data_IF_524908103108
#
_entry.id   IF_524908103108
#
_cell.length_a   1.000
_cell.length_b   1.000
_cell.length_c   1.000
_cell.angle_alpha   90.00
_cell.angle_beta   90.00
_cell.angle_gamma   90.00
#
_symmetry.space_group_name_H-M   'P 1'
#
loop_
_entity.id
_entity.type
_entity.pdbx_description
1 polymer ?
#
# COMPACT_ATOMS: atom_id res chain seq x y z
N UNK A 1 6.89 -10.46 -15.07
CA UNK A 1 5.34 -11.12 -14.36
C UNK A 1 4.91 -10.00 -13.70
N UNK A 2 3.69 -9.25 -13.73
CA UNK A 2 3.62 -8.03 -13.02
C UNK A 2 3.40 -9.03 -11.76
N UNK A 3 3.84 -8.19 -10.53
CA UNK A 3 3.49 -8.80 -9.15
C UNK A 3 2.23 -8.38 -8.83
N UNK A 4 0.58 -8.42 -9.30
CA UNK A 4 -0.44 -8.50 -8.91
C UNK A 4 -0.44 -9.56 -8.13
N UNK A 5 -0.69 -10.89 -8.48
CA UNK A 5 -0.72 -11.94 -7.72
C UNK A 5 -0.26 -11.74 -5.80
N UNK A 6 0.71 -11.42 -6.57
CA UNK A 6 1.68 -11.36 -4.88
C UNK A 6 1.04 -9.94 -4.13
N UNK A 7 0.83 -8.75 -4.85
CA UNK A 7 0.20 -8.10 -3.86
C UNK A 7 -1.21 -8.48 -3.55
N UNK A 8 -1.93 -9.22 -4.14
CA UNK A 8 -3.51 -9.51 -3.59
C UNK A 8 -3.32 -10.94 -2.58
N UNK A 9 -2.37 -11.82 -3.02
CA UNK A 9 -1.84 -12.79 -1.65
C UNK A 9 -1.64 -11.87 -0.21
N UNK A 10 -0.72 -10.32 -0.20
CA UNK A 10 -0.38 -10.07 0.88
C UNK A 10 -1.71 -9.10 1.33
N UNK A 11 -2.41 -8.24 0.45
CA UNK A 11 -4.00 -8.22 0.96
C UNK A 11 -4.59 -8.86 1.80
N UNK A 12 -4.94 -10.24 0.57
CA UNK A 12 -5.71 -11.05 1.46
C UNK A 12 -5.73 -11.76 3.08
N UNK A 13 -3.85 -12.02 2.76
CA UNK A 13 -3.66 -12.40 4.34
C UNK A 13 -3.82 -11.37 5.55
N UNK A 14 -3.61 -9.63 4.89
CA UNK A 14 -4.05 -8.55 5.79
C UNK A 14 -5.44 -9.28 6.44
N UNK A 15 -6.68 -8.85 5.47
CA UNK A 15 -8.04 -9.36 5.68
C UNK A 15 -7.61 -10.42 6.80
N UNK A 16 -7.28 -11.74 6.66
CA UNK A 16 -7.54 -12.52 7.46
C UNK A 16 -6.77 -12.29 8.86
N UNK A 17 -5.46 -11.65 8.88
CA UNK A 17 -5.08 -11.48 10.05
C UNK A 17 -6.34 -10.64 10.75
N UNK A 18 -6.59 -9.32 10.20
CA UNK A 18 -7.97 -8.44 11.22
C UNK A 18 -8.66 -9.56 10.96
N UNK A 19 -9.73 -10.58 10.31
CA UNK A 19 -10.61 -11.23 10.54
C UNK A 19 -10.53 -12.19 11.80
N UNK A 20 -9.08 -12.19 12.56
CA UNK A 20 -8.90 -13.28 14.03
C UNK A 20 -9.07 -11.95 15.11
N UNK A 21 -9.31 -11.26 15.06
CA UNK A 21 -9.94 -10.12 16.33
C UNK A 21 -8.84 -9.01 16.49
N UNK A 22 -9.44 -8.33 17.65
CA UNK A 22 -8.71 -7.20 18.03
C UNK A 22 -7.66 -7.96 19.13
N UNK A 23 -6.57 -8.40 18.56
CA UNK A 23 -5.00 -8.59 19.38
C UNK A 23 -4.27 -7.63 18.85
N UNK A 24 -3.89 -6.55 19.40
CA UNK A 24 -2.89 -5.85 18.61
C UNK A 24 -1.53 -6.13 17.94
N UNK A 25 -1.40 -7.55 18.20
CA UNK A 25 -0.66 -8.51 17.57
C UNK A 25 -0.66 -8.69 15.62
N UNK A 26 -2.17 -8.99 16.07
CA UNK A 26 -2.58 -9.06 14.29
C UNK A 26 -2.79 -8.07 13.88
N UNK A 27 -2.91 -6.73 14.25
CA UNK A 27 -3.67 -5.65 13.33
C UNK A 27 -1.53 -4.98 12.82
N UNK A 28 -0.64 -5.27 13.82
CA UNK A 28 0.25 -4.64 13.47
C UNK A 28 1.08 -5.95 12.60
N UNK A 29 0.35 -6.79 12.38
CA UNK A 29 0.75 -7.94 11.37
C UNK A 29 0.35 -7.84 9.94
N UNK A 30 -1.12 -7.53 10.14
CA UNK A 30 -1.91 -7.01 8.67
C UNK A 30 -1.04 -5.76 8.45
N UNK A 31 -0.73 -4.68 9.24
CA UNK A 31 -0.40 -3.51 8.55
C UNK A 31 1.10 -3.71 7.83
N UNK A 32 1.93 -4.60 8.47
CA UNK A 32 3.26 -4.95 7.74
C UNK A 32 2.93 -5.58 6.25
N UNK A 33 1.94 -6.61 5.88
CA UNK A 33 1.75 -7.08 4.78
C UNK A 33 1.12 -5.66 3.67
N UNK A 34 -0.07 -5.04 4.48
CA UNK A 34 -0.37 -4.10 3.51
C UNK A 34 0.70 -2.88 3.47
N UNK A 35 1.41 -2.43 3.87
CA UNK A 35 2.49 -1.67 3.28
C UNK A 35 3.32 -2.25 2.79
N UNK A 36 4.11 -3.85 2.66
CA UNK A 36 4.60 -4.78 1.48
C UNK A 36 3.70 -4.32 0.00
N UNK A 37 2.23 -4.61 0.12
CA UNK A 37 1.52 -4.58 -0.75
C UNK A 37 1.72 -3.39 -1.68
N UNK A 38 1.57 -1.83 -0.46
CA UNK A 38 1.50 -0.60 -0.94
C UNK A 38 3.15 -0.16 -1.66
N UNK A 39 3.66 -0.55 -0.94
CA UNK A 39 5.50 -0.52 -1.47
C UNK A 39 4.97 -1.17 -2.68
N UNK A 40 5.28 -2.05 -2.85
CA UNK A 40 5.14 -3.35 -4.47
C UNK A 40 4.16 -2.67 -5.11
N UNK A 41 3.19 -1.93 -5.04
CA UNK A 41 2.37 -0.88 -5.99
C UNK A 41 3.18 0.15 -6.99
N UNK A 42 3.78 0.91 -5.51
CA UNK A 42 4.26 2.19 -6.18
C UNK A 42 5.90 1.84 -6.96
N UNK A 43 6.24 0.23 -6.50
CA UNK A 43 7.21 0.19 -7.70
C UNK A 43 6.94 -0.38 -9.07
N UNK A 44 5.59 -0.73 -9.17
CA UNK A 44 4.64 -1.20 -10.48
C UNK A 44 4.52 -0.11 -11.41
N UNK A 45 4.65 1.12 -10.71
CA UNK A 45 3.95 2.17 -10.99
C UNK A 45 5.24 3.54 -11.40
N UNK A 46 6.22 2.87 -10.89
CA UNK A 46 7.09 3.95 -11.06
C UNK A 46 8.65 3.55 -11.27
N UNK A 47 8.44 2.24 -11.13
CA UNK A 47 10.25 1.31 -11.20
C UNK A 47 11.28 1.63 -10.41
N UNK A 48 11.03 2.12 -9.27
CA UNK A 48 11.45 2.63 -8.05
C UNK A 48 12.35 0.87 -7.55
N UNK A 49 13.82 1.17 -6.92
CA UNK A 49 14.08 0.30 -6.11
C UNK A 49 13.20 0.12 -4.76
N UNK A 50 13.11 -0.75 -3.69
CA UNK A 50 12.58 -1.09 -2.55
C UNK A 50 13.02 0.17 -1.94
N UNK A 51 14.44 0.50 -1.93
CA UNK A 51 15.12 1.69 -0.91
C UNK A 51 14.37 2.98 -1.31
N UNK A 52 14.42 3.35 -2.56
CA UNK A 52 13.71 4.27 -3.14
C UNK A 52 12.14 4.51 -3.14
N UNK A 53 11.91 3.26 -2.97
CA UNK A 53 9.72 3.39 -3.11
C UNK A 53 9.82 3.19 -1.50
N UNK A 54 10.51 3.35 -0.56
CA UNK A 54 10.21 3.27 0.83
C UNK A 54 10.76 4.89 1.84
N UNK A 55 11.07 5.82 0.18
CA UNK A 55 11.45 6.81 1.04
C UNK A 55 10.47 7.77 0.31
N UNK A 56 9.55 8.84 1.70
CA UNK A 56 8.51 9.49 0.90
C UNK A 56 8.95 10.56 0.32
N UNK A 57 9.92 11.18 0.09
CA UNK A 57 10.69 12.00 -0.40
C UNK A 57 11.06 11.89 -1.70
N UNK A 58 11.63 10.76 -2.28
CA UNK A 58 11.55 10.06 -3.40
C UNK A 58 10.22 9.68 -4.22
N UNK A 59 9.63 9.27 -3.73
CA UNK A 59 8.26 9.11 -3.94
C UNK A 59 7.19 10.33 -4.40
N UNK A 60 7.16 10.62 -3.47
CA UNK A 60 6.49 12.82 -3.74
C UNK A 60 7.10 12.99 -4.51
N UNK A 61 8.93 12.88 -5.21
CA UNK A 61 9.15 13.79 -6.25
C UNK A 61 8.70 13.07 -7.08
N UNK A 62 8.91 11.74 -7.37
CA UNK A 62 8.58 10.57 -8.76
C UNK A 62 7.07 11.03 -9.34
N UNK A 63 6.16 11.12 -8.27
CA UNK A 63 4.72 10.92 -8.16
C UNK A 63 3.84 12.20 -8.77
N UNK A 64 4.68 13.42 -8.54
CA UNK A 64 4.31 14.90 -8.70
C UNK A 64 3.82 15.60 -10.18
N UNK A 65 4.61 14.46 -11.08
CA UNK A 65 3.60 14.78 -12.60
C UNK A 65 1.91 13.84 -12.70
N UNK A 66 1.69 13.25 -11.31
CA UNK A 66 0.40 12.54 -11.37
C UNK A 66 0.24 13.11 -10.51
N UNK A 67 -0.16 14.39 -9.93
CA UNK A 67 -0.74 14.78 -8.42
C UNK A 67 -2.02 14.87 -8.97
N UNK A 68 -2.81 15.09 -9.94
CA UNK A 68 -4.12 15.30 -10.40
C UNK A 68 -5.27 14.25 -10.43
N UNK A 69 -4.02 12.47 -10.39
CA UNK A 69 -4.42 11.20 -11.34
C UNK A 69 -5.36 10.47 -9.88
N UNK A 70 -5.58 9.42 -9.99
CA UNK A 70 -5.26 8.46 -8.73
C UNK A 70 -4.26 7.82 -8.15
N UNK A 71 -2.98 8.12 -9.36
CA UNK A 71 -1.74 7.53 -8.70
C UNK A 71 -1.24 8.75 -7.92
N UNK A 72 -1.24 10.22 -8.22
CA UNK A 72 -1.30 11.76 -7.02
C UNK A 72 -1.99 11.33 -5.99
N UNK A 73 -3.15 10.91 -5.62
CA UNK A 73 -4.13 10.81 -4.44
C UNK A 73 -3.75 9.08 -4.22
N UNK A 74 -3.15 8.25 -4.31
CA UNK A 74 -2.45 7.24 -4.18
C UNK A 74 -1.23 7.58 -3.23
N UNK A 75 -0.19 8.40 -3.67
CA UNK A 75 1.00 9.19 -3.55
C UNK A 75 1.07 9.31 -1.98
N UNK A 76 -0.20 10.31 -2.18
CA UNK A 76 -0.22 10.76 -0.57
C UNK A 76 -0.89 10.08 0.14
N UNK A 77 -1.37 9.04 -0.10
CA UNK A 77 -2.24 8.20 0.93
C UNK A 77 -0.97 6.73 1.11
N UNK A 78 0.47 6.88 0.47
CA UNK A 78 1.31 5.57 0.93
C UNK A 78 2.28 6.44 1.28
N UNK A 79 2.55 7.89 1.65
CA UNK A 79 3.27 8.24 2.59
C UNK A 79 2.59 8.50 3.66
N UNK A 80 1.65 8.29 3.89
CA UNK A 80 0.39 8.24 5.31
C UNK A 80 1.22 6.88 5.82
N UNK A 81 1.00 6.46 5.14
CA UNK A 81 1.50 4.41 5.69
C UNK A 81 2.90 4.95 5.61
N UNK A 82 3.85 5.01 5.32
CA UNK A 82 4.70 5.07 5.65
C UNK A 82 4.88 5.82 6.62
N UNK A 83 4.29 7.05 7.26
CA UNK A 83 4.76 7.60 8.50
C UNK A 83 3.78 6.50 9.46
N UNK A 84 3.04 5.50 9.28
CA UNK A 84 2.39 4.83 10.43
C UNK A 84 3.24 3.82 10.73
N UNK A 85 4.19 3.33 9.83
CA UNK A 85 5.32 2.65 9.94
C UNK A 85 5.77 2.93 11.25
N UNK A 86 6.29 3.98 11.47
CA UNK A 86 6.39 4.38 13.18
C UNK A 86 6.12 4.19 14.36
N UNK A 87 4.92 3.90 13.86
CA UNK A 87 3.80 3.71 15.47
C UNK A 87 3.80 2.30 15.68
N UNK A 88 3.73 2.39 16.81
CA UNK A 88 3.37 1.48 18.03
C UNK A 88 3.05 0.55 17.53
N UNK A 89 1.88 0.69 17.33
CA UNK A 89 0.33 -0.24 16.99
C UNK A 89 -0.84 0.69 15.84
N UNK A 90 -1.27 -0.08 14.76
CA UNK A 90 -2.19 1.07 13.77
C UNK A 90 -3.36 0.37 14.50
N UNK A 91 -4.64 1.03 14.67
CA UNK A 91 -5.85 0.42 15.06
C UNK A 91 -6.19 -0.59 13.76
N UNK A 92 -6.93 -1.70 13.85
CA UNK A 92 -7.68 -2.27 13.33
C UNK A 92 -8.66 -1.88 12.33
N UNK A 93 -9.56 -0.60 12.80
CA UNK A 93 -10.35 0.32 11.54
C UNK A 93 -9.32 0.65 10.27
N UNK A 94 -8.35 1.50 11.02
CA UNK A 94 -7.42 2.07 10.01
C UNK A 94 -6.89 0.85 9.27
N UNK A 95 -6.29 0.20 9.74
CA UNK A 95 -5.49 -1.51 9.22
C UNK A 95 -6.98 -1.78 7.69
N UNK A 96 -8.23 -2.00 8.15
CA UNK A 96 -9.19 -2.49 7.47
C UNK A 96 -9.58 -1.19 5.95
N UNK A 97 -8.91 0.11 6.83
CA UNK A 97 -9.02 1.56 5.21
C UNK A 97 -7.77 1.19 4.51
N UNK A 98 -6.82 0.99 4.70
CA UNK A 98 -5.09 0.70 4.21
C UNK A 98 -6.09 -0.45 3.27
N UNK A 99 -6.43 -1.24 3.26
CA UNK A 99 -6.23 -2.39 3.03
C UNK A 99 -7.14 -2.12 1.63
N UNK A 100 -8.71 -1.29 1.74
CA UNK A 100 -9.64 -1.20 0.96
C UNK A 100 -9.19 -0.63 0.20
N UNK A 101 -8.38 0.36 0.53
CA UNK A 101 -7.81 1.40 -0.43
C UNK A 101 -6.18 1.18 -1.31
N UNK A 102 -5.49 0.49 -0.82
CA UNK A 102 -4.81 -0.41 -1.75
C UNK A 102 -5.13 -1.08 -2.49
N UNK A 103 -6.68 -2.07 -2.50
CA UNK A 103 -6.77 -3.08 -3.37
C UNK A 103 -7.12 -1.94 -4.57
N UNK A 104 -8.29 -0.86 -4.14
CA UNK A 104 -8.79 0.62 -4.94
C UNK A 104 -7.96 0.95 -5.83
N UNK A 105 -6.66 1.07 -5.60
CA UNK A 105 -5.02 1.26 -6.28
C UNK A 105 -4.61 0.33 -7.01
N UNK A 106 -4.89 -0.74 -6.76
CA UNK A 106 -4.07 -1.91 -7.47
C UNK A 106 -4.95 -2.02 -8.69
N UNK A 107 -6.20 -2.12 -8.46
CA UNK A 107 -7.18 -2.34 -9.27
C UNK A 107 -7.19 -1.23 -10.65
N UNK A 108 -7.13 0.38 -10.47
CA UNK A 108 -6.84 1.00 -11.35
C UNK A 108 -5.69 0.99 -11.75
N UNK A 109 -4.21 0.57 -11.31
CA UNK A 109 -3.28 0.32 -12.05
C UNK A 109 -3.03 -0.72 -13.09
N UNK A 110 -3.97 -1.88 -13.03
CA UNK A 110 -4.36 -2.99 -13.85
C UNK A 110 -5.13 -2.40 -14.92
N UNK A 111 -6.34 -1.66 -14.46
CA UNK A 111 -7.06 -1.19 -15.59
C UNK A 111 -6.21 -0.46 -16.63
N UNK A 112 -5.07 0.46 -16.44
CA UNK A 112 -4.07 0.93 -16.68
C UNK A 112 -3.29 0.51 -17.62
N UNK A 113 -3.03 -0.74 -17.37
CA UNK A 113 -2.16 -1.74 -18.31
C UNK A 113 -3.07 -2.62 -19.47
N UNK A 114 -4.87 -2.38 -19.54
CA UNK A 114 -4.98 -3.45 -20.26
C UNK A 114 -5.88 -2.31 -21.34
N UNK A 115 -5.38 -1.14 -20.85
CA UNK A 115 -6.00 0.07 -22.03
C UNK A 115 -4.76 0.75 -22.92
#
# INVERSE_FOLDING_TARGET
>A
MSNFYEIEKKLNFADFLISQGDSGSYSSAAFKHVLTASTMLIQELTDLDDSSAKSPQIVAKTLKRFEESKAGEFSKFYINILKLASRPEVPVTEVEHLIRKTRDFMKWVEDQRVA
#
